data_IF_883076656566
#
_entry.id   IF_883076656566
#
_cell.length_a   1.000
_cell.length_b   1.000
_cell.length_c   1.000
_cell.angle_alpha   90.00
_cell.angle_beta   90.00
_cell.angle_gamma   90.00
#
_symmetry.space_group_name_H-M   'P 1'
#
loop_
_entity.id
_entity.type
_entity.pdbx_description
1 polymer ?
#
# COMPACT_ATOMS: atom_id res chain seq x y z
N UNK A 1 1.04 -14.80 -12.95
CA UNK A 1 2.19 -15.46 -12.32
C UNK A 1 2.22 -14.71 -10.67
N UNK A 2 2.71 -13.72 -10.76
CA UNK A 2 3.37 -12.33 -9.02
C UNK A 2 2.42 -12.26 -8.45
N UNK A 3 1.20 -12.43 -8.82
CA UNK A 3 0.13 -12.56 -7.70
C UNK A 3 -0.14 -13.46 -7.01
N UNK A 4 -0.42 -14.76 -8.04
CA UNK A 4 -0.84 -15.95 -7.39
C UNK A 4 0.44 -16.26 -5.90
N UNK A 5 1.85 -16.20 -6.72
CA UNK A 5 2.62 -16.75 -5.85
C UNK A 5 2.97 -15.36 -4.62
N UNK A 6 2.50 -14.50 -4.59
CA UNK A 6 2.38 -13.54 -3.24
C UNK A 6 0.99 -14.16 -2.55
N UNK A 7 0.24 -14.53 -2.95
CA UNK A 7 -0.84 -15.42 -1.96
C UNK A 7 -0.16 -16.80 -1.46
N UNK A 8 0.48 -17.31 -2.29
CA UNK A 8 1.08 -19.14 -1.94
C UNK A 8 2.05 -18.37 -1.01
N UNK A 9 2.47 -17.58 -1.01
CA UNK A 9 3.94 -16.58 -0.10
C UNK A 9 3.11 -16.32 1.60
N UNK A 10 2.21 -15.58 1.48
CA UNK A 10 1.38 -15.35 2.71
C UNK A 10 0.89 -16.19 3.46
N UNK A 11 -0.11 -17.74 2.72
CA UNK A 11 -0.53 -19.04 3.10
C UNK A 11 0.49 -19.72 3.84
N UNK A 12 1.71 -19.61 3.15
CA UNK A 12 3.08 -20.63 3.38
C UNK A 12 3.44 -19.70 5.09
N UNK A 13 3.32 -18.46 5.33
CA UNK A 13 3.27 -17.55 6.56
C UNK A 13 1.84 -17.67 7.46
N UNK A 14 1.46 -18.31 7.45
CA UNK A 14 0.01 -18.57 8.35
C UNK A 14 -0.71 -16.82 8.13
N UNK A 15 -0.39 -16.28 7.41
CA UNK A 15 -1.27 -14.76 6.75
C UNK A 15 -2.68 -15.33 5.75
N UNK A 16 -3.95 -15.37 6.26
CA UNK A 16 -5.40 -15.23 5.77
C UNK A 16 -5.15 -14.26 4.97
N UNK A 17 -5.47 -13.69 3.67
CA UNK A 17 -5.86 -12.22 2.89
C UNK A 17 -7.25 -12.57 2.98
N UNK A 18 -7.68 -11.00 3.77
CA UNK A 18 -9.04 -11.05 3.35
C UNK A 18 -9.70 -11.13 1.78
N UNK A 19 -8.83 -10.28 1.12
CA UNK A 19 -8.49 -10.43 -0.34
C UNK A 19 -7.42 -9.42 -0.57
N UNK A 20 -7.57 -9.51 -2.10
CA UNK A 20 -6.51 -8.30 -2.65
C UNK A 20 -6.87 -7.73 -4.00
N UNK A 21 -6.63 -6.99 -4.50
CA UNK A 21 -7.02 -6.30 -5.26
C UNK A 21 -5.84 -5.39 -6.00
N UNK A 22 -5.54 -5.51 -7.39
CA UNK A 22 -4.57 -4.74 -7.95
C UNK A 22 -5.32 -3.16 -8.98
N UNK A 23 -4.91 -2.08 -8.61
CA UNK A 23 -4.78 -0.75 -8.64
C UNK A 23 -4.74 -0.57 -9.86
N UNK A 24 -6.12 0.02 -10.42
CA UNK A 24 -6.35 0.45 -11.99
C UNK A 24 -5.90 1.83 -11.93
N UNK A 25 -5.26 2.16 -12.23
CA UNK A 25 -4.12 3.70 -12.87
C UNK A 25 -5.22 4.52 -13.67
N UNK A 26 -5.98 4.21 -14.14
CA UNK A 26 -6.67 4.74 -15.37
C UNK A 26 -6.79 4.39 -17.25
N UNK A 27 -7.90 4.88 -17.54
CA UNK A 27 -7.23 5.05 -18.97
C UNK A 27 -6.34 5.39 -19.67
N UNK A 28 -5.28 6.13 -19.17
CA UNK A 28 -3.96 6.32 -19.67
C UNK A 28 -3.10 5.60 -19.48
N UNK A 29 -3.38 4.64 -18.55
CA UNK A 29 -1.89 3.92 -18.26
C UNK A 29 -2.49 2.31 -17.82
N UNK A 30 -3.53 1.90 -18.04
CA UNK A 30 -4.51 0.87 -17.89
C UNK A 30 -4.13 -0.45 -18.86
N UNK A 31 -4.27 0.23 -20.28
CA UNK A 31 -4.12 -0.66 -21.44
C UNK A 31 -2.27 -0.28 -22.24
N UNK A 32 -1.73 0.33 -21.43
CA UNK A 32 0.31 0.21 -21.79
C UNK A 32 0.49 -1.09 -21.20
N UNK A 33 1.13 -1.44 -21.94
CA UNK A 33 2.39 -2.88 -21.31
C UNK A 33 3.23 -2.23 -19.99
N UNK A 34 3.33 -3.27 -18.96
CA UNK A 34 4.19 -3.10 -18.31
C UNK A 34 5.59 -1.80 -18.06
N UNK A 35 6.22 -2.42 -18.85
CA UNK A 35 7.48 -1.90 -19.84
C UNK A 35 7.50 -0.63 -20.04
N UNK A 36 5.96 -0.02 -20.48
CA UNK A 36 6.01 1.40 -21.29
C UNK A 36 5.78 2.08 -20.25
N UNK A 37 5.20 1.67 -19.10
CA UNK A 37 4.90 2.43 -17.96
C UNK A 37 5.20 3.96 -17.60
N UNK A 38 6.46 3.59 -17.19
CA UNK A 38 7.76 4.42 -16.60
C UNK A 38 8.32 5.03 -18.01
N UNK A 39 8.59 4.53 -19.17
CA UNK A 39 9.00 5.28 -20.43
C UNK A 39 8.14 6.35 -20.57
N UNK A 40 6.71 6.49 -20.22
CA UNK A 40 5.67 7.13 -20.42
C UNK A 40 5.72 7.96 -19.63
N UNK A 41 5.98 7.70 -18.26
CA UNK A 41 6.14 9.14 -17.06
C UNK A 41 5.19 8.44 -16.30
N UNK A 42 4.80 7.35 -15.96
CA UNK A 42 3.80 7.21 -14.89
C UNK A 42 4.24 7.30 -13.78
N UNK A 43 5.15 6.98 -13.21
CA UNK A 43 6.47 7.08 -11.90
C UNK A 43 6.16 8.64 -11.32
N UNK A 44 6.06 9.72 -12.20
CA UNK A 44 5.95 11.07 -12.52
C UNK A 44 4.29 11.75 -11.79
N UNK A 45 3.44 11.03 -13.00
CA UNK A 45 1.82 11.78 -12.75
C UNK A 45 1.06 10.54 -11.91
N UNK A 46 1.78 10.12 -10.96
CA UNK A 46 1.07 9.05 -10.15
C UNK A 46 -0.09 9.97 -9.28
N UNK A 47 -1.45 9.35 -9.42
CA UNK A 47 -2.52 10.33 -8.78
C UNK A 47 -2.78 9.63 -7.25
N UNK A 48 -2.53 9.59 -6.46
CA UNK A 48 -2.92 9.19 -4.46
C UNK A 48 -4.65 9.50 -4.32
N UNK A 49 -5.28 10.00 -5.23
CA UNK A 49 -6.62 10.45 -4.81
C UNK A 49 -7.49 8.69 -5.34
N UNK A 50 -7.13 8.54 -6.57
CA UNK A 50 -7.89 6.98 -7.00
C UNK A 50 -7.50 5.76 -6.17
N UNK A 51 -6.00 6.16 -5.61
CA UNK A 51 -5.89 4.62 -4.81
C UNK A 51 -6.54 4.93 -3.70
N UNK A 52 -6.19 5.81 -3.10
CA UNK A 52 -7.51 6.21 -1.60
C UNK A 52 -8.90 5.71 -1.79
N UNK A 53 -9.17 5.95 -2.81
CA UNK A 53 -10.95 5.95 -3.44
C UNK A 53 -10.95 4.34 -3.43
N UNK A 54 -10.22 3.62 -4.62
CA UNK A 54 -10.06 2.04 -4.47
C UNK A 54 -9.62 1.31 -3.38
N UNK A 55 -8.59 1.79 -2.76
CA UNK A 55 -8.36 0.76 -1.33
C UNK A 55 -9.59 0.84 -0.50
N UNK A 56 -10.45 1.87 0.00
CA UNK A 56 -11.26 2.58 0.63
C UNK A 56 -12.72 1.57 0.19
N UNK A 57 -12.77 1.45 -1.45
CA UNK A 57 -13.94 0.76 -1.83
C UNK A 57 -13.74 -0.95 -1.73
N UNK A 58 -12.62 -0.99 -1.86
CA UNK A 58 -12.40 -2.72 -2.10
C UNK A 58 -12.04 -3.43 -0.58
N UNK A 59 -11.68 -2.57 0.32
CA UNK A 59 -11.56 -3.87 1.75
C UNK A 59 -12.27 -4.09 2.24
N UNK A 60 -12.09 -5.67 2.55
CA UNK A 60 -13.70 -6.08 3.07
C UNK A 60 -13.57 -6.34 4.44
N UNK A 61 -15.09 -6.63 4.78
CA UNK A 61 -15.47 -6.26 6.49
C UNK A 61 -14.76 -7.36 7.44
N UNK A 62 -14.17 -8.16 6.52
CA UNK A 62 -13.25 -9.67 7.50
C UNK A 62 -11.50 -8.87 7.58
N UNK A 63 -11.37 -8.09 6.97
CA UNK A 63 -9.63 -7.32 7.08
C UNK A 63 -9.34 -6.68 8.47
N UNK A 64 -8.60 -7.55 8.99
CA UNK A 64 -8.13 -6.54 9.81
C UNK A 64 -6.88 -5.40 9.96
N UNK A 65 -7.01 -5.20 8.54
CA UNK A 65 -5.79 -4.16 7.82
C UNK A 65 -5.32 -4.30 6.68
N UNK A 66 -4.97 -2.85 6.31
CA UNK A 66 -4.55 -3.27 4.55
C UNK A 66 -3.23 -3.20 4.42
N UNK A 67 -2.34 -3.59 3.61
CA UNK A 67 -1.04 -3.77 2.99
C UNK A 67 -1.09 -3.01 1.89
N UNK A 68 -0.78 -2.13 1.56
CA UNK A 68 -0.30 -1.23 0.04
C UNK A 68 1.03 -2.17 -0.28
N UNK A 69 1.25 -3.47 -1.05
CA UNK A 69 2.44 -3.79 -1.58
C UNK A 69 3.04 -3.16 -2.55
N UNK A 70 4.15 -3.26 -2.39
CA UNK A 70 5.29 -2.32 -3.55
C UNK A 70 5.59 -1.20 -3.20
N UNK A 71 6.88 -0.83 -3.62
CA UNK A 71 7.61 0.23 -3.17
C UNK A 71 7.32 1.51 -5.10
N UNK A 72 6.84 1.52 -5.43
CA UNK A 72 6.21 2.08 -6.69
C UNK A 72 4.76 3.43 -6.11
N UNK A 73 4.58 2.87 -5.35
CA UNK A 73 3.28 3.96 -4.87
C UNK A 73 3.91 5.24 -3.88
N UNK A 74 3.32 5.97 -4.77
CA UNK A 74 3.12 7.31 -3.73
C UNK A 74 2.37 7.73 -2.56
N UNK A 75 1.99 6.86 -1.86
CA UNK A 75 1.06 6.27 -0.95
C UNK A 75 0.98 6.80 0.30
N UNK A 76 2.16 7.32 0.88
CA UNK A 76 2.63 7.59 2.30
C UNK A 76 1.32 8.91 2.65
N UNK A 77 1.16 9.59 1.87
CA UNK A 77 0.20 10.97 2.11
C UNK A 77 -1.54 10.50 2.22
N UNK A 78 -1.73 9.38 2.30
CA UNK A 78 -3.20 9.00 2.12
C UNK A 78 -3.44 7.71 3.62
N UNK A 79 -2.32 7.62 4.08
CA UNK A 79 -2.70 6.42 5.02
C UNK A 79 -3.36 6.50 6.62
N UNK A 80 -2.89 8.16 7.26
CA UNK A 80 -3.72 8.69 7.89
C UNK A 80 -5.08 8.50 8.02
N UNK A 81 -5.26 8.58 6.32
CA UNK A 81 -6.82 9.29 5.61
C UNK A 81 -7.57 7.72 5.89
N UNK A 82 -6.56 7.05 5.37
CA UNK A 82 -7.58 5.63 5.02
C UNK A 82 -8.03 4.78 6.44
N UNK A 83 -6.27 4.89 7.24
CA UNK A 83 -6.89 4.34 8.82
C UNK A 83 -8.03 5.02 9.35
N UNK A 84 -8.73 5.89 9.22
CA UNK A 84 -9.59 6.69 9.98
C UNK A 84 -10.66 6.20 9.37
N UNK A 85 -10.50 6.51 8.13
CA UNK A 85 -12.23 6.25 7.43
C UNK A 85 -12.63 4.52 7.13
N UNK A 86 -11.40 3.83 7.28
CA UNK A 86 -11.36 1.95 7.55
C UNK A 86 -11.55 1.88 9.03
N UNK A 87 -10.98 2.47 10.16
CA UNK A 87 -11.25 1.86 11.43
C UNK A 87 -10.12 1.24 11.31
N UNK A 88 -8.92 1.10 10.56
CA UNK A 88 -8.03 -0.36 10.65
C UNK A 88 -6.51 0.15 10.43
N UNK A 89 -5.98 -0.41 10.66
CA UNK A 89 -4.70 -0.24 10.30
C UNK A 89 -4.28 -0.61 9.03
N UNK A 90 -3.20 0.97 8.30
CA UNK A 90 -3.06 0.81 6.79
C UNK A 90 -1.68 1.01 6.86
N UNK A 91 -0.86 0.03 6.18
CA UNK A 91 0.53 -0.32 6.21
C UNK A 91 0.69 -0.07 4.66
N UNK A 92 1.95 0.76 4.46
CA UNK A 92 2.72 0.71 3.14
C UNK A 92 4.32 -0.41 2.79
N UNK A 93 4.61 -1.04 1.97
CA UNK A 93 5.88 -1.51 1.96
C UNK A 93 6.93 -0.32 2.60
N UNK A 94 6.73 0.96 1.65
CA UNK A 94 8.03 1.94 1.84
C UNK A 94 7.71 2.52 3.57
N UNK A 95 6.43 2.29 4.33
CA UNK A 95 7.09 2.98 5.18
C UNK A 95 6.65 1.92 6.48
N UNK A 96 6.94 0.71 6.24
CA UNK A 96 6.81 -0.51 7.08
C UNK A 96 8.70 -0.60 7.29
N UNK A 97 9.36 -0.40 6.16
CA UNK A 97 10.48 -0.49 6.26
C UNK A 97 11.00 0.54 6.42
N UNK A 98 11.14 1.83 6.46
CA UNK A 98 11.38 3.05 6.67
C UNK A 98 11.44 2.42 8.32
N UNK A 99 9.71 2.02 8.94
CA UNK A 99 9.83 2.16 10.21
C UNK A 99 10.94 1.20 11.26
N UNK A 100 10.96 0.13 10.43
CA UNK A 100 11.95 -0.89 10.75
C UNK A 100 13.79 -0.09 10.71
N UNK A 101 13.91 0.49 10.12
CA UNK A 101 15.43 1.05 10.17
C UNK A 101 15.43 1.79 10.89
N UNK A 102 14.36 3.18 11.20
CA UNK A 102 14.29 3.91 12.48
C UNK A 102 14.50 3.00 13.69
N UNK A 103 13.93 1.84 13.65
CA UNK A 103 14.14 0.68 15.03
C UNK A 103 15.64 0.28 15.29
N UNK A 104 15.81 -0.19 13.94
CA UNK A 104 17.18 -0.92 14.13
C UNK A 104 18.52 0.35 14.56
N UNK A 105 18.50 1.51 13.80
CA UNK A 105 18.90 2.24 14.46
C UNK A 105 18.70 3.26 15.58
N UNK A 106 17.79 2.77 16.60
CA UNK A 106 17.17 3.13 17.97
C UNK A 106 16.43 4.33 18.03
N UNK A 107 16.13 5.04 16.67
CA UNK A 107 15.87 5.74 16.66
C UNK A 107 13.82 5.84 17.24
N UNK A 108 13.21 6.17 17.75
CA UNK A 108 12.07 5.92 18.45
C UNK A 108 10.70 6.91 18.55
N UNK A 109 11.45 8.48 17.81
CA UNK A 109 10.42 9.02 17.79
C UNK A 109 9.27 9.24 17.19
N UNK A 110 8.46 9.32 17.47
CA UNK A 110 6.94 9.59 16.93
C UNK A 110 6.69 10.05 15.63
N UNK A 111 5.89 9.86 14.48
CA UNK A 111 6.10 10.63 13.59
C UNK A 111 4.54 10.79 13.01
N UNK A 112 3.88 12.11 13.61
CA UNK A 112 2.50 11.66 12.99
C UNK A 112 2.15 12.68 11.40
N UNK A 113 0.54 12.21 11.12
CA UNK A 113 0.76 12.35 10.03
C UNK A 113 0.80 11.09 8.68
N UNK A 114 1.03 10.29 9.05
CA UNK A 114 1.64 9.15 8.37
C UNK A 114 1.21 7.79 8.83
N UNK A 115 0.33 7.56 8.84
CA UNK A 115 -0.79 6.21 9.67
C UNK A 115 0.11 6.25 10.86
N UNK A 116 -0.71 4.88 12.20
CA UNK A 116 -0.31 4.58 13.27
C UNK A 116 1.01 3.97 13.42
N UNK A 117 1.58 3.28 12.49
CA UNK A 117 2.70 2.50 12.61
C UNK A 117 4.13 3.62 13.05
N UNK A 118 4.20 4.83 12.39
CA UNK A 118 5.21 5.78 12.34
C UNK A 118 5.10 6.86 14.02
N UNK A 119 3.50 6.40 14.69
CA UNK A 119 3.78 6.77 15.89
C UNK A 119 3.92 5.92 17.28
N UNK A 120 4.23 4.28 16.67
CA UNK A 120 4.64 3.32 18.22
C UNK A 120 6.21 4.15 18.45
#
# INVERSE_FOLDING_TARGET
AIVAAALHYYADHSITLAGHMRYDPGRKWRDLPPGELYPQGMGFAQEIAPLYAQVRAACPETADGVFIAGTGFRCVGILDALERDLARPVLSANQVSLWHCLRRAGVRTPVAGYGGLLKL
#
